data_IF_491174374495
#
_entry.id   IF_491174374495
#
_cell.length_a   1.000
_cell.length_b   1.000
_cell.length_c   1.000
_cell.angle_alpha   90.00
_cell.angle_beta   90.00
_cell.angle_gamma   90.00
#
_symmetry.space_group_name_H-M   'P 1'
#
loop_
_entity.id
_entity.type
_entity.pdbx_description
1 polymer ?
#
# COMPACT_ATOMS: atom_id res chain seq x y z
N UNK A 1 8.93 4.13 -22.07
CA UNK A 1 10.77 5.01 -21.48
C UNK A 1 11.77 4.06 -22.01
N UNK A 2 13.06 4.75 -21.88
CA UNK A 2 14.35 3.89 -22.15
C UNK A 2 14.76 3.44 -21.23
N UNK A 3 15.68 1.82 -21.37
CA UNK A 3 16.00 1.57 -20.05
C UNK A 3 16.90 2.34 -19.21
N UNK A 4 17.88 3.34 -19.28
CA UNK A 4 18.68 4.00 -19.26
C UNK A 4 18.01 5.04 -17.79
N UNK A 5 16.82 5.62 -18.66
CA UNK A 5 16.00 6.33 -17.57
C UNK A 5 15.41 5.70 -16.72
N UNK A 6 14.46 4.34 -16.74
CA UNK A 6 14.24 3.47 -15.41
C UNK A 6 15.96 3.05 -14.78
N UNK A 7 17.01 2.81 -14.71
CA UNK A 7 18.26 2.38 -14.12
C UNK A 7 18.19 3.60 -13.76
N UNK A 8 18.38 5.43 -14.52
CA UNK A 8 18.32 6.55 -13.34
C UNK A 8 17.31 6.79 -12.32
N UNK A 9 16.00 6.23 -12.36
CA UNK A 9 14.80 6.29 -11.69
C UNK A 9 15.41 5.59 -10.47
N UNK A 10 16.05 4.06 -10.45
CA UNK A 10 16.07 2.87 -9.99
C UNK A 10 17.34 3.89 -8.60
N UNK A 11 18.55 4.51 -9.14
CA UNK A 11 19.85 4.73 -8.66
C UNK A 11 19.77 5.87 -7.70
N UNK A 12 18.51 6.40 -8.32
CA UNK A 12 18.20 7.71 -7.49
C UNK A 12 16.89 7.77 -5.92
N UNK A 13 16.29 6.92 -6.29
CA UNK A 13 15.11 5.97 -5.45
C UNK A 13 16.11 5.07 -4.02
N UNK A 14 17.22 4.31 -4.49
CA UNK A 14 18.33 3.82 -3.69
C UNK A 14 18.82 4.94 -3.09
N UNK A 15 19.57 6.05 -3.26
CA UNK A 15 20.08 7.02 -3.00
C UNK A 15 19.37 7.95 -1.84
N UNK A 16 17.82 8.19 -2.39
CA UNK A 16 16.91 8.40 -1.10
C UNK A 16 16.46 7.58 0.09
N UNK A 17 16.33 6.36 -0.09
CA UNK A 17 16.44 5.34 0.78
C UNK A 17 17.68 5.42 1.60
N UNK A 18 19.10 5.15 1.45
CA UNK A 18 20.06 5.23 2.11
C UNK A 18 20.23 6.26 2.80
N UNK A 19 19.78 7.30 2.20
CA UNK A 19 19.56 8.46 2.49
C UNK A 19 18.75 9.09 4.20
N UNK A 20 17.94 8.15 4.41
CA UNK A 20 17.49 8.23 5.30
C UNK A 20 17.63 7.29 6.69
N UNK A 21 18.80 6.76 6.48
CA UNK A 21 19.44 5.54 7.12
C UNK A 21 19.98 6.57 8.60
N UNK A 22 19.36 5.81 9.75
CA UNK A 22 20.07 6.68 11.29
C UNK A 22 21.11 6.14 11.51
N UNK A 23 20.83 4.63 11.65
CA UNK A 23 21.65 3.83 11.85
C UNK A 23 21.98 2.21 11.55
N UNK A 24 22.54 1.30 11.85
CA UNK A 24 22.38 -0.02 11.59
C UNK A 24 21.62 -0.83 11.85
N UNK A 25 20.41 -0.39 12.02
CA UNK A 25 19.20 -1.19 12.43
C UNK A 25 18.00 -0.18 12.17
N UNK A 26 18.40 0.56 11.64
CA UNK A 26 17.00 1.79 11.76
C UNK A 26 17.11 2.63 10.78
N UNK A 27 15.65 3.12 10.23
CA UNK A 27 15.51 4.53 9.12
C UNK A 27 14.48 5.81 9.54
N UNK A 28 14.43 6.96 9.27
CA UNK A 28 13.42 7.87 9.59
C UNK A 28 12.19 7.72 8.34
N UNK A 29 11.46 8.21 7.98
CA UNK A 29 10.48 8.37 7.34
C UNK A 29 10.81 9.35 6.30
N UNK A 30 10.83 10.57 6.54
CA UNK A 30 11.54 11.71 5.50
C UNK A 30 13.23 11.63 6.06
N UNK A 31 13.95 12.35 5.32
CA UNK A 31 15.56 12.74 5.45
C UNK A 31 15.72 13.46 6.41
N UNK A 32 16.49 13.43 7.97
CA UNK A 32 16.61 13.77 8.79
C UNK A 32 15.29 13.90 9.75
N UNK A 33 14.46 12.81 9.28
CA UNK A 33 13.06 12.76 10.78
C UNK A 33 13.51 11.93 11.91
N UNK A 34 12.44 11.54 12.16
CA UNK A 34 12.89 10.41 13.46
C UNK A 34 12.83 9.12 13.26
N UNK A 35 13.89 8.64 14.15
CA UNK A 35 13.38 7.00 13.74
C UNK A 35 12.12 6.36 14.07
N UNK A 36 12.14 5.28 12.84
CA UNK A 36 10.62 4.69 12.87
C UNK A 36 10.45 3.06 12.91
N UNK A 37 9.62 2.59 13.45
CA UNK A 37 9.57 1.06 12.42
C UNK A 37 9.09 0.93 11.62
N UNK A 38 8.01 1.67 11.48
CA UNK A 38 7.38 1.72 10.06
C UNK A 38 7.77 1.80 9.02
N UNK A 39 8.73 3.21 8.80
CA UNK A 39 9.99 3.37 7.79
C UNK A 39 11.52 2.98 7.81
N UNK A 40 11.60 1.73 8.76
CA UNK A 40 12.53 0.79 8.73
C UNK A 40 12.00 -0.38 7.83
N UNK A 41 10.95 -1.09 7.94
CA UNK A 41 10.13 -1.85 7.08
C UNK A 41 9.97 -1.35 5.81
N UNK A 42 9.50 0.20 5.68
CA UNK A 42 9.62 0.63 4.14
C UNK A 42 11.07 0.68 3.24
N UNK A 43 12.02 0.93 4.26
CA UNK A 43 13.28 0.85 3.65
C UNK A 43 13.37 -0.17 3.12
N UNK A 44 13.59 -1.56 3.86
CA UNK A 44 14.11 -2.69 3.52
C UNK A 44 12.70 -3.43 2.54
N UNK A 45 11.33 -2.84 2.18
CA UNK A 45 10.91 -3.07 1.35
C UNK A 45 11.43 -2.46 -0.15
N UNK A 46 12.23 -0.94 0.23
CA UNK A 46 12.64 -0.69 -0.66
C UNK A 46 13.45 -0.76 -1.61
N UNK A 47 14.54 -1.52 -0.36
CA UNK A 47 15.84 -1.72 -1.04
C UNK A 47 16.03 -3.43 -2.09
N UNK A 48 14.76 -4.29 -1.22
CA UNK A 48 14.34 -5.68 -1.79
C UNK A 48 13.56 -5.26 -3.11
N UNK A 49 13.17 -4.09 -3.09
CA UNK A 49 12.42 -3.31 -4.96
C UNK A 49 12.83 -3.33 -5.75
N UNK A 50 14.36 -2.68 -5.60
CA UNK A 50 15.38 -2.24 -5.93
C UNK A 50 16.39 -3.46 -6.44
N UNK A 51 16.47 -4.56 -6.14
CA UNK A 51 16.69 -5.48 -5.88
C UNK A 51 18.14 -5.42 -5.41
N UNK A 52 18.43 -4.85 -4.40
CA UNK A 52 19.48 -4.72 -3.03
C UNK A 52 18.85 -5.71 -2.27
N UNK A 53 20.57 -6.44 -1.97
CA UNK A 53 20.10 -7.11 -0.58
C UNK A 53 19.90 -6.21 0.93
N UNK A 54 18.91 -6.09 1.25
CA UNK A 54 18.57 -5.54 2.68
C UNK A 54 19.82 -5.47 3.46
N UNK A 55 20.32 -7.09 3.87
CA UNK A 55 21.53 -7.28 4.87
C UNK A 55 23.00 -6.99 4.60
N UNK A 56 22.99 -6.49 3.38
CA UNK A 56 24.06 -4.75 2.88
C UNK A 56 24.07 -3.71 3.81
N UNK A 57 23.21 -3.55 4.13
CA UNK A 57 22.90 -2.34 4.76
C UNK A 57 23.10 -1.98 6.01
N UNK A 58 21.85 -3.44 6.56
CA UNK A 58 21.30 -3.81 8.06
C UNK A 58 22.13 -4.84 8.97
N UNK A 59 21.72 -4.52 10.10
CA UNK A 59 22.57 -5.67 11.06
C UNK A 59 21.18 -6.07 11.23
N UNK A 60 21.40 -7.33 11.02
CA UNK A 60 19.84 -8.64 10.88
C UNK A 60 19.54 -8.19 12.26
N UNK A 61 20.42 -9.07 13.68
CA UNK A 61 20.32 -9.24 14.89
C UNK A 61 19.66 -7.73 15.87
N UNK A 62 20.38 -7.02 15.18
CA UNK A 62 19.92 -5.94 16.13
C UNK A 62 18.28 -5.08 14.93
N UNK A 63 18.36 -5.02 14.01
CA UNK A 63 16.89 -5.20 13.30
C UNK A 63 15.65 -5.89 13.89
N UNK A 64 16.01 -7.20 13.72
CA UNK A 64 15.10 -8.17 14.79
C UNK A 64 14.73 -7.20 16.49
N UNK A 65 15.65 -7.61 16.97
CA UNK A 65 15.51 -6.87 18.34
C UNK A 65 14.82 -5.12 18.56
N UNK A 66 15.35 -4.45 17.55
CA UNK A 66 14.67 -3.43 17.42
C UNK A 66 12.88 -3.31 16.78
N UNK A 67 12.98 -4.13 16.14
CA UNK A 67 11.47 -4.05 15.83
C UNK A 67 10.38 -5.07 16.87
N UNK A 68 11.05 -5.85 17.00
CA UNK A 68 10.16 -6.91 18.33
C UNK A 68 9.90 -5.72 19.40
N UNK A 69 10.75 -4.88 19.22
CA UNK A 69 10.74 -3.76 20.93
C UNK A 69 9.42 -2.67 20.57
N UNK A 70 9.42 -2.27 19.25
CA UNK A 70 8.32 -1.59 19.00
C UNK A 70 7.16 -2.31 18.78
N UNK A 71 6.90 -3.44 18.60
CA UNK A 71 6.11 -4.36 18.09
C UNK A 71 5.26 -4.52 19.89
N UNK A 72 6.16 -4.59 20.79
CA UNK A 72 5.91 -4.23 22.37
C UNK A 72 5.12 -3.07 22.46
N UNK A 73 5.85 -2.35 22.25
CA UNK A 73 5.56 -0.79 22.34
C UNK A 73 4.07 -0.02 22.04
N UNK A 74 3.81 -0.53 20.57
CA UNK A 74 2.48 -0.64 20.24
C UNK A 74 1.27 -1.92 20.74
N UNK A 75 1.80 -2.53 21.00
CA UNK A 75 0.88 -3.96 21.63
C UNK A 75 0.38 -3.04 23.14
N UNK A 76 1.62 -2.55 23.77
CA UNK A 76 1.42 -1.94 25.58
C UNK A 76 0.27 -0.53 24.97
N UNK A 77 0.47 0.22 24.07
CA UNK A 77 -0.07 1.50 24.02
C UNK A 77 -1.58 1.07 23.94
N UNK A 78 -1.85 0.23 22.18
CA UNK A 78 -3.24 0.07 21.52
C UNK A 78 -3.52 -0.75 21.82
N UNK A 79 -3.51 -2.00 22.53
CA UNK A 79 -3.81 -3.10 22.22
C UNK A 79 -3.48 -4.29 21.27
N UNK A 80 -3.84 -5.59 21.35
CA UNK A 80 -3.27 -6.37 19.76
C UNK A 80 -4.54 -6.54 18.96
N UNK A 81 -5.77 -5.89 18.84
CA UNK A 81 -6.38 -5.52 17.50
C UNK A 81 -6.24 -4.33 17.25
N UNK A 82 -5.64 -3.38 17.88
CA UNK A 82 -5.34 -1.82 17.06
C UNK A 82 -5.18 -1.75 15.74
N UNK A 83 -5.43 -0.66 14.95
CA UNK A 83 -4.50 -0.48 13.60
C UNK A 83 -2.79 -0.29 13.43
N UNK A 84 -2.83 0.41 14.36
CA UNK A 84 -1.06 0.53 14.68
C UNK A 84 -0.32 -0.93 14.84
N UNK A 85 -0.66 -1.70 15.97
CA UNK A 85 -0.07 -2.63 15.95
C UNK A 85 -0.20 -3.60 14.55
N UNK A 86 -1.13 -3.98 14.45
CA UNK A 86 -1.52 -4.90 13.26
C UNK A 86 -0.99 -4.49 11.79
N UNK A 87 -1.10 -3.38 11.87
CA UNK A 87 -0.19 -3.14 10.25
C UNK A 87 1.22 -3.19 11.24
N UNK A 88 2.09 -2.81 12.08
CA UNK A 88 3.21 -2.99 12.48
C UNK A 88 3.56 -4.24 12.41
N UNK A 89 2.72 -5.36 12.55
CA UNK A 89 2.99 -6.69 12.61
C UNK A 89 2.88 -7.25 11.38
N UNK A 90 1.92 -7.05 10.77
CA UNK A 90 2.18 -7.50 9.24
C UNK A 90 3.20 -6.99 8.41
N UNK A 91 3.91 -6.05 8.51
CA UNK A 91 5.09 -5.47 7.57
C UNK A 91 6.30 -6.18 8.08
N UNK A 92 6.35 -6.06 9.65
CA UNK A 92 7.72 -7.11 10.78
C UNK A 92 7.26 -8.44 9.71
N UNK A 93 6.80 -8.97 9.77
CA UNK A 93 6.45 -10.30 8.91
C UNK A 93 7.09 -10.92 7.58
N UNK A 94 6.93 -9.57 6.89
CA UNK A 94 6.77 -9.35 6.11
C UNK A 94 8.55 -9.36 5.60
N UNK A 95 9.04 -8.36 6.70
CA UNK A 95 10.28 -7.86 7.04
C UNK A 95 11.37 -9.16 7.01
N UNK A 96 10.61 -9.83 7.88
CA UNK A 96 11.52 -11.11 8.84
C UNK A 96 11.54 -12.43 7.14
N UNK A 97 10.85 -12.63 6.55
CA UNK A 97 10.45 -13.30 5.49
C UNK A 97 11.91 -12.84 4.12
N UNK A 98 11.35 -11.69 4.18
CA UNK A 98 12.59 -11.25 3.37
C UNK A 98 14.25 -11.28 3.46
N UNK A 99 14.28 -11.26 4.91
CA UNK A 99 15.69 -11.84 5.55
C UNK A 99 15.50 -13.09 5.89
N UNK A 100 14.77 -13.76 6.00
CA UNK A 100 15.18 -14.89 6.48
C UNK A 100 15.40 -15.42 7.69
N UNK A 101 14.54 -14.21 8.58
CA UNK A 101 14.05 -14.59 10.13
C UNK A 101 13.19 -15.91 10.45
N UNK A 102 13.52 -16.54 11.18
CA UNK A 102 12.56 -17.70 11.98
C UNK A 102 10.99 -16.58 12.73
N UNK A 103 10.40 -16.38 11.80
CA UNK A 103 9.37 -15.92 12.11
C UNK A 103 8.36 -16.54 13.28
N UNK A 104 8.66 -17.83 13.99
CA UNK A 104 7.89 -18.37 14.68
C UNK A 104 8.25 -18.20 16.06
N UNK A 105 9.85 -18.34 15.97
CA UNK A 105 10.57 -18.34 17.46
C UNK A 105 10.33 -16.93 17.72
N UNK A 106 10.18 -15.49 16.71
CA UNK A 106 10.51 -14.26 17.03
C UNK A 106 9.04 -13.86 17.55
N UNK A 107 8.02 -14.17 16.44
CA UNK A 107 6.93 -13.41 16.60
C UNK A 107 5.51 -14.31 17.15
N UNK A 108 5.84 -15.82 17.43
CA UNK A 108 4.92 -16.67 17.50
C UNK A 108 3.98 -16.44 18.92
N UNK A 109 4.41 -15.39 19.71
CA UNK A 109 3.75 -15.53 20.86
C UNK A 109 2.51 -14.39 20.42
N UNK A 110 2.67 -13.17 19.48
CA UNK A 110 1.64 -12.53 18.84
C UNK A 110 0.36 -12.80 18.25
N UNK A 111 1.36 -14.00 17.36
CA UNK A 111 0.20 -15.01 16.70
C UNK A 111 -0.82 -15.65 17.13
N UNK A 112 -0.42 -16.60 18.35
CA UNK A 112 -0.82 -17.24 19.04
C UNK A 112 -1.98 -16.65 19.94
N UNK A 113 -1.60 -15.23 20.47
CA UNK A 113 -2.77 -14.61 20.89
C UNK A 113 -3.53 -13.66 20.26
N UNK A 114 -3.69 -13.72 18.98
CA UNK A 114 -4.22 -13.04 18.29
C UNK A 114 -5.58 -14.54 17.20
N UNK A 115 -4.80 -15.40 17.03
CA UNK A 115 -5.67 -16.67 16.29
C UNK A 115 -6.07 -17.33 17.75
N UNK A 116 -6.23 -17.37 18.63
CA UNK A 116 -6.65 -18.11 19.94
C UNK A 116 -8.40 -17.41 20.29
N UNK A 117 -7.81 -15.81 20.85
CA UNK A 117 -8.65 -15.06 21.02
C UNK A 117 -9.76 -14.18 19.94
N UNK A 118 -9.65 -14.45 18.68
CA UNK A 118 -10.21 -13.66 17.73
C UNK A 118 -11.51 -14.68 17.33
N UNK A 119 -13.15 -13.56 17.42
CA UNK A 119 -13.84 -14.62 16.72
C UNK A 119 -14.16 -13.59 15.17
N UNK A 120 -13.80 -14.37 14.28
CA UNK A 120 -13.00 -13.56 12.93
C UNK A 120 -14.42 -12.67 12.41
N UNK A 121 -15.51 -13.16 11.95
CA UNK A 121 -15.91 -12.66 11.89
C UNK A 121 -16.84 -11.82 12.38
N UNK A 122 -17.07 -11.63 13.58
CA UNK A 122 -17.62 -10.61 14.48
C UNK A 122 -16.44 -9.75 14.39
N UNK A 123 -15.33 -9.82 14.29
CA UNK A 123 -13.88 -8.93 14.08
C UNK A 123 -14.19 -8.09 12.96
N UNK A 124 -14.36 -8.82 11.70
CA UNK A 124 -14.61 -8.18 10.25
C UNK A 124 -15.56 -7.29 10.35
N UNK A 125 -17.10 -7.64 11.12
CA UNK A 125 -18.39 -7.07 11.15
C UNK A 125 -18.06 -5.49 11.72
N UNK A 126 -17.52 -5.84 12.82
CA UNK A 126 -17.31 -4.80 13.86
C UNK A 126 -16.15 -3.90 13.13
N UNK A 127 -15.54 -3.77 12.32
CA UNK A 127 -14.66 -2.77 11.71
C UNK A 127 -15.04 -2.23 10.61
N UNK A 128 -16.63 -3.04 10.05
CA UNK A 128 -17.62 -3.00 9.33
C UNK A 128 -16.95 -2.44 7.90
N UNK A 129 -16.36 -3.97 7.59
CA UNK A 129 -15.88 -4.66 6.07
C UNK A 129 -16.80 -4.88 5.41
N UNK A 130 -17.81 -5.01 5.63
CA UNK A 130 -18.98 -5.71 4.66
C UNK A 130 -19.78 -4.46 4.45
N UNK A 131 -19.84 -3.32 5.31
CA UNK A 131 -20.24 -2.12 4.97
C UNK A 131 -19.56 -0.72 3.98
N UNK A 132 -18.18 -1.34 3.94
CA UNK A 132 -17.37 -0.70 3.55
C UNK A 132 -16.87 0.77 4.58
N UNK A 133 -16.64 0.95 5.65
CA UNK A 133 -16.26 1.94 6.47
C UNK A 133 -14.89 1.97 6.12
N UNK A 134 -14.24 3.70 5.66
CA UNK A 134 -13.02 3.74 5.67
C UNK A 134 -11.76 3.28 6.35
N UNK A 135 -11.01 2.79 5.88
CA UNK A 135 -9.58 1.76 6.36
C UNK A 135 -10.25 0.30 6.76
N UNK A 136 -11.09 0.06 6.83
CA UNK A 136 -12.04 -1.58 7.62
C UNK A 136 -11.11 -2.44 6.28
N UNK A 137 -10.82 -2.24 4.82
CA UNK A 137 -10.18 -3.29 3.99
C UNK A 137 -8.63 -3.56 4.75
N UNK A 138 -8.03 -2.75 5.62
CA UNK A 138 -6.45 -2.99 6.09
C UNK A 138 -6.78 -4.31 7.27
N UNK A 139 -8.29 -3.86 8.03
CA UNK A 139 -8.16 -4.98 9.08
C UNK A 139 -8.74 -5.88 8.64
N UNK A 140 -9.23 -6.44 7.76
CA UNK A 140 -9.43 -7.65 6.37
C UNK A 140 -8.26 -8.22 6.33
N UNK A 141 -7.36 -7.60 5.46
CA UNK A 141 -5.99 -8.12 4.99
C UNK A 141 -5.27 -8.16 6.56
N UNK A 142 -5.45 -7.54 7.31
CA UNK A 142 -4.65 -8.11 8.42
C UNK A 142 -4.67 -9.06 9.39
N UNK A 143 -5.76 -9.75 9.06
CA UNK A 143 -6.33 -10.47 10.12
C UNK A 143 -6.27 -11.83 8.96
N UNK A 144 -6.64 -12.08 7.14
CA UNK A 144 -5.96 -13.01 6.88
C UNK A 144 -4.69 -13.00 6.63
N UNK A 145 -3.64 -11.89 6.76
CA UNK A 145 -2.33 -12.19 6.94
C UNK A 145 -1.82 -12.87 8.02
N UNK A 146 -2.20 -12.37 9.39
CA UNK A 146 -1.93 -13.38 10.84
C UNK A 146 -2.76 -14.61 10.98
N UNK A 147 -3.63 -15.02 10.60
CA UNK A 147 -3.76 -15.99 10.00
C UNK A 147 -3.50 -17.14 9.00
N UNK A 148 -3.28 -16.67 8.19
CA UNK A 148 -2.12 -17.64 7.34
C UNK A 148 -0.72 -17.54 7.71
N UNK A 149 0.19 -16.50 8.57
CA UNK A 149 0.99 -16.92 9.11
C UNK A 149 1.30 -18.24 10.43
N UNK A 150 0.19 -18.17 10.79
CA UNK A 150 -0.14 -18.86 11.94
C UNK A 150 -0.16 -20.25 11.23
N UNK A 151 -0.62 -20.66 10.37
CA UNK A 151 -0.59 -21.88 9.86
C UNK A 151 0.78 -22.29 8.84
N UNK A 152 1.43 -21.56 8.45
CA UNK A 152 2.28 -21.56 7.52
C UNK A 152 3.18 -22.00 8.36
N UNK A 153 3.61 -21.02 9.63
CA UNK A 153 4.68 -21.89 10.43
C UNK A 153 4.58 -22.85 11.56
N UNK A 154 3.31 -23.21 11.49
CA UNK A 154 2.28 -24.09 12.45
C UNK A 154 2.52 -23.79 13.86
N UNK A 155 1.95 -22.42 14.40
CA UNK A 155 2.32 -21.92 15.35
C UNK A 155 0.97 -22.21 16.07
N UNK A 156 -0.23 -22.45 15.58
CA UNK A 156 -1.99 -22.69 15.60
C UNK A 156 -2.48 -22.71 14.27
N UNK A 157 -2.85 -24.46 14.18
CA UNK A 157 -3.85 -24.70 13.73
C UNK A 157 -4.95 -24.03 13.24
N UNK A 158 -5.50 -23.30 12.42
CA UNK A 158 -7.11 -22.79 12.29
C UNK A 158 -7.83 -22.37 10.74
N UNK A 159 -8.63 -22.25 10.75
CA UNK A 159 -9.54 -22.26 10.00
C UNK A 159 -10.13 -20.86 9.64
N UNK A 160 -9.44 -19.84 10.05
CA UNK A 160 -9.95 -18.57 9.82
C UNK A 160 -9.73 -18.11 8.15
N UNK A 161 -8.72 -18.87 7.51
CA UNK A 161 -8.59 -18.02 6.03
C UNK A 161 -9.76 -18.63 5.37
N UNK A 162 -10.26 -19.84 5.75
CA UNK A 162 -11.59 -20.57 4.84
C UNK A 162 -12.56 -19.50 5.51
N UNK A 163 -13.07 -18.90 6.20
CA UNK A 163 -13.84 -18.27 7.23
C UNK A 163 -13.60 -16.47 6.18
N UNK A 164 -12.32 -16.66 6.18
CA UNK A 164 -12.09 -15.01 5.77
C UNK A 164 -13.15 -14.96 4.05
N UNK A 165 -12.44 -16.30 3.54
CA UNK A 165 -13.04 -16.51 1.93
C UNK A 165 -15.00 -16.40 2.51
N UNK A 166 -15.37 -17.03 3.24
CA UNK A 166 -16.70 -17.38 2.95
C UNK A 166 -17.40 -15.83 3.67
N UNK A 167 -16.95 -15.76 4.41
CA UNK A 167 -16.82 -13.92 4.76
C UNK A 167 -17.04 -13.09 3.52
N UNK A 168 -16.11 -12.83 2.83
CA UNK A 168 -15.74 -11.94 2.33
C UNK A 168 -16.69 -12.35 0.70
N UNK A 169 -16.75 -13.40 0.13
CA UNK A 169 -17.91 -13.85 -0.95
C UNK A 169 -19.09 -13.91 -0.58
N UNK A 170 -19.65 -14.22 0.70
CA UNK A 170 -21.31 -13.67 1.33
C UNK A 170 -21.22 -11.90 0.80
N UNK A 171 -20.05 -11.30 1.25
CA UNK A 171 -20.63 -9.37 1.40
C UNK A 171 -20.16 -8.90 0.07
N UNK A 172 -19.40 -9.23 -0.84
CA UNK A 172 -19.29 -8.69 -1.96
C UNK A 172 -20.37 -8.16 -2.94
N UNK A 173 -20.39 -6.94 -3.12
CA UNK A 173 -21.33 -6.70 -4.54
C UNK A 173 -21.15 -6.62 -5.85
N UNK A 174 -22.29 -6.90 -6.45
CA UNK A 174 -22.44 -7.07 -7.45
C UNK A 174 -21.28 -6.43 -8.29
N UNK A 175 -20.59 -4.81 -7.87
CA UNK A 175 -19.67 -4.05 -8.58
C UNK A 175 -18.53 -4.60 -8.13
N UNK A 176 -18.43 -5.78 -7.61
CA UNK A 176 -17.01 -6.39 -6.92
C UNK A 176 -16.51 -5.83 -5.50
N UNK A 177 -17.33 -5.14 -4.71
CA UNK A 177 -16.34 -4.68 -3.76
C UNK A 177 -17.30 -4.93 -3.00
N UNK A 178 -16.48 -4.72 -0.76
CA UNK A 178 -17.02 -4.79 -0.04
C UNK A 178 -17.42 -3.70 0.60
N UNK A 179 -19.16 -3.11 0.09
CA UNK A 179 -19.19 -1.83 1.27
C UNK A 179 -20.75 -2.18 0.45
N UNK A 180 -21.80 -1.37 1.33
CA UNK A 180 -23.16 -1.25 0.70
C UNK A 180 -23.27 -0.45 -0.61
N UNK A 181 -23.93 -0.83 -1.55
CA UNK A 181 -23.43 -0.27 -2.96
C UNK A 181 -24.22 1.28 -3.13
N UNK A 182 -23.10 1.82 -2.86
CA UNK A 182 -23.19 3.57 -3.73
C UNK A 182 -22.28 3.17 -4.48
N UNK A 183 -22.54 5.05 -5.29
CA UNK A 183 -21.62 5.18 -6.46
C UNK A 183 -20.37 4.88 -6.29
N UNK A 184 -19.82 5.13 -7.48
CA UNK A 184 -18.47 5.04 -7.93
C UNK A 184 -17.54 5.95 -7.51
N UNK A 185 -16.96 5.49 -5.78
CA UNK A 185 -15.75 6.13 -5.25
C UNK A 185 -14.74 6.19 -4.93
N UNK A 186 -13.50 6.87 -4.77
CA UNK A 186 -12.47 6.45 -4.29
C UNK A 186 -12.20 5.31 -3.41
N UNK A 187 -12.76 5.59 -2.14
CA UNK A 187 -12.93 4.79 -0.86
C UNK A 187 -13.43 3.38 -1.09
N UNK A 188 -14.05 3.31 -2.33
CA UNK A 188 -14.47 1.93 -2.46
C UNK A 188 -13.70 0.69 -3.38
N UNK A 189 -12.83 1.23 -4.11
CA UNK A 189 -11.81 0.56 -4.45
C UNK A 189 -10.59 0.64 -3.49
N UNK A 190 -10.15 1.80 -2.66
CA UNK A 190 -8.92 1.78 -1.73
C UNK A 190 -9.52 0.83 -0.56
N UNK A 191 -10.43 0.76 -0.16
CA UNK A 191 -10.94 -0.11 0.90
C UNK A 191 -10.87 -1.74 0.37
N UNK A 192 -11.16 -2.31 -0.98
CA UNK A 192 -11.43 -3.43 -1.76
C UNK A 192 -10.11 -3.67 -1.97
N UNK A 193 -9.04 -3.13 -2.62
CA UNK A 193 -7.71 -3.69 -2.92
C UNK A 193 -7.25 -4.45 -2.00
N UNK A 194 -7.19 -4.49 -0.47
CA UNK A 194 -7.19 -4.91 0.46
C UNK A 194 -7.25 -6.72 0.44
N UNK A 195 -8.65 -6.44 0.17
CA UNK A 195 -9.09 -7.96 -0.15
C UNK A 195 -8.75 -8.61 -1.39
N UNK A 196 -8.59 -7.97 -2.67
CA UNK A 196 -8.22 -8.31 -4.11
C UNK A 196 -7.05 -8.78 -3.99
N UNK A 197 -6.04 -8.29 -2.93
CA UNK A 197 -4.43 -8.54 -2.67
C UNK A 197 -4.61 -9.83 -1.92
N UNK A 198 -5.29 -10.09 -1.42
CA UNK A 198 -5.05 -11.76 -0.25
C UNK A 198 -5.76 -13.10 -1.63
N UNK A 199 -7.05 -12.14 -2.57
CA UNK A 199 -7.75 -13.23 -2.92
C UNK A 199 -6.18 -13.44 -4.23
N UNK A 200 -5.89 -12.87 -5.09
CA UNK A 200 -4.62 -12.78 -5.79
C UNK A 200 -3.57 -13.69 -5.45
N UNK A 201 -3.16 -13.74 -3.74
CA UNK A 201 -2.27 -14.26 -2.93
C UNK A 201 -2.53 -15.84 -3.17
N UNK A 202 -3.75 -16.11 -2.72
CA UNK A 202 -4.50 -17.29 -2.55
C UNK A 202 -4.41 -18.29 -3.89
N UNK A 203 -4.84 -17.47 -5.23
CA UNK A 203 -5.17 -17.90 -6.25
C UNK A 203 -6.79 -17.86 -6.27
N UNK A 204 -7.38 -17.21 -5.76
CA UNK A 204 -8.93 -17.53 -5.69
C UNK A 204 -9.22 -16.65 -6.92
N UNK A 205 -10.64 -17.34 -7.45
CA UNK A 205 -11.16 -16.31 -8.23
C UNK A 205 -12.20 -15.07 -7.61
N UNK A 206 -12.01 -14.16 -8.44
CA UNK A 206 -12.30 -12.61 -7.65
C UNK A 206 -13.45 -12.19 -8.60
N UNK A 207 -14.92 -12.60 -7.93
CA UNK A 207 -16.06 -12.33 -9.10
C UNK A 207 -16.26 -10.77 -9.49
N UNK A 208 -17.02 -10.29 -10.50
CA UNK A 208 -17.23 -9.19 -10.97
C UNK A 208 -15.77 -8.61 -10.90
N UNK A 209 -15.13 -9.01 -11.02
CA UNK A 209 -13.84 -8.54 -11.04
C UNK A 209 -13.46 -7.30 -12.84
N UNK A 210 -14.45 -7.91 -13.24
CA UNK A 210 -14.30 -6.66 -14.74
C UNK A 210 -15.07 -5.84 -14.42
N UNK A 211 -16.53 -5.90 -13.39
CA UNK A 211 -17.14 -4.04 -13.15
C UNK A 211 -16.24 -3.36 -12.25
N UNK A 212 -15.39 -4.35 -11.68
CA UNK A 212 -14.53 -3.53 -10.47
C UNK A 212 -13.38 -2.55 -11.33
N UNK A 213 -12.87 -3.68 -12.27
CA UNK A 213 -12.01 -2.78 -13.18
C UNK A 213 -12.58 -1.86 -14.19
N UNK A 214 -13.68 -1.37 -14.61
CA UNK A 214 -14.41 -0.54 -15.38
C UNK A 214 -14.76 0.97 -14.63
N UNK A 215 -14.96 0.36 -12.59
CA UNK A 215 -15.15 1.32 -12.02
C UNK A 215 -13.93 2.20 -11.27
N UNK A 216 -12.97 1.72 -11.54
CA UNK A 216 -11.46 1.78 -11.57
C UNK A 216 -10.73 3.06 -12.45
N UNK A 217 -11.20 2.42 -13.93
CA UNK A 217 -10.67 3.38 -15.12
C UNK A 217 -11.58 4.31 -15.12
N UNK A 218 -12.34 4.12 -14.78
CA UNK A 218 -12.95 5.54 -15.19
C UNK A 218 -12.93 6.69 -14.02
N UNK A 219 -12.32 6.46 -12.93
CA UNK A 219 -11.82 7.12 -11.44
C UNK A 219 -10.42 8.00 -12.51
N UNK A 220 -9.76 7.55 -13.32
CA UNK A 220 -8.36 8.15 -13.95
C UNK A 220 -8.42 9.47 -14.04
N UNK A 221 -7.53 10.73 -13.30
CA UNK A 221 -7.36 11.87 -13.70
C UNK A 221 -7.02 12.19 -15.57
N UNK A 222 -6.80 13.34 -15.82
CA UNK A 222 -6.07 13.60 -16.78
C UNK A 222 -4.64 13.01 -17.26
N UNK A 223 -4.33 13.52 -15.98
CA UNK A 223 -2.69 12.83 -15.89
C UNK A 223 -2.56 12.36 -15.91
N UNK A 224 -2.96 10.73 -14.95
CA UNK A 224 -2.89 9.36 -15.21
C UNK A 224 -2.83 8.69 -13.80
N UNK A 225 -3.69 9.51 -12.45
CA UNK A 225 -3.74 9.35 -11.15
C UNK A 225 -5.12 8.96 -11.11
N UNK A 226 -4.90 8.19 -10.17
CA UNK A 226 -6.36 7.53 -9.52
C UNK A 226 -6.83 8.27 -7.55
N UNK A 227 -6.64 9.49 -7.66
CA UNK A 227 -7.05 10.05 -6.60
C UNK A 227 -8.14 11.08 -6.59
N UNK A 228 -8.72 11.30 -5.41
CA UNK A 228 -9.60 12.26 -5.44
C UNK A 228 -8.83 14.01 -5.25
N UNK A 229 -7.79 14.23 -5.32
CA UNK A 229 -7.02 15.20 -5.37
C UNK A 229 -5.56 15.22 -6.52
N UNK A 230 -5.48 16.07 -7.29
CA UNK A 230 -4.50 16.07 -8.22
C UNK A 230 -3.34 15.46 -7.71
N UNK A 231 -2.87 14.98 -9.04
CA UNK A 231 -1.29 13.95 -9.04
C UNK A 231 -1.34 12.77 -7.92
N UNK A 232 -2.60 12.55 -7.94
CA UNK A 232 -2.56 11.03 -6.83
C UNK A 232 -2.16 11.50 -5.96
N UNK A 233 -2.10 10.12 -5.43
CA UNK A 233 -1.49 9.55 -3.71
C UNK A 233 -0.51 8.22 -3.92
N UNK A 234 0.19 8.13 -2.98
CA UNK A 234 0.90 6.90 -3.24
C UNK A 234 -0.13 5.72 -2.95
N UNK A 235 -0.63 5.34 -1.95
CA UNK A 235 -1.88 4.13 -2.14
C UNK A 235 -3.01 4.23 -2.82
N UNK A 236 -3.67 5.11 -3.03
CA UNK A 236 -4.40 5.44 -3.87
C UNK A 236 -4.11 4.67 -5.47
N UNK A 237 -2.75 5.43 -5.69
CA UNK A 237 -2.53 4.85 -7.36
C UNK A 237 -2.28 3.84 -7.49
N UNK A 238 -1.77 3.18 -6.00
CA UNK A 238 -1.26 1.72 -6.24
C UNK A 238 -2.40 1.24 -5.84
N UNK A 239 -3.30 1.05 -5.56
CA UNK A 239 -4.59 0.24 -5.16
C UNK A 239 -5.25 0.14 -6.33
N UNK A 240 -5.94 1.27 -6.77
CA UNK A 240 -6.05 1.42 -8.54
C UNK A 240 -4.90 0.46 -9.44
N UNK A 241 -4.32 0.74 -9.45
CA UNK A 241 -3.20 0.10 -10.14
C UNK A 241 -3.40 -1.31 -10.34
N UNK A 242 -3.03 -2.06 -8.87
CA UNK A 242 -3.26 -3.63 -8.40
C UNK A 242 -4.01 -3.98 -9.18
N UNK A 243 -5.66 -3.57 -8.50
CA UNK A 243 -6.72 -3.92 -9.04
C UNK A 243 -6.66 -4.31 -10.48
N UNK A 244 -6.50 -3.06 -11.84
CA UNK A 244 -6.31 -3.15 -13.16
C UNK A 244 -5.89 -3.98 -13.90
N UNK A 245 -4.29 -4.02 -13.11
CA UNK A 245 -3.23 -4.94 -13.17
C UNK A 245 -4.04 -6.49 -13.21
N UNK A 246 -4.61 -6.80 -12.45
CA UNK A 246 -5.21 -8.24 -12.01
C UNK A 246 -6.06 -8.29 -13.07
N UNK A 247 -6.93 -7.38 -13.26
CA UNK A 247 -7.77 -7.07 -14.07
C UNK A 247 -7.35 -7.44 -15.98
N UNK A 248 -5.99 -7.33 -16.17
CA UNK A 248 -5.66 -7.03 -17.45
C UNK A 248 -4.77 -8.38 -17.63
N UNK A 249 -4.14 -8.68 -16.27
CA UNK A 249 -3.80 -10.17 -16.80
C UNK A 249 -4.50 -11.37 -17.31
N UNK A 250 -6.04 -11.26 -16.87
CA UNK A 250 -7.33 -12.19 -17.15
C UNK A 250 -7.82 -11.71 -18.25
N UNK A 251 -7.43 -10.52 -18.88
CA UNK A 251 -8.40 -10.19 -20.00
C UNK A 251 -7.97 -9.27 -20.97
N UNK A 252 -6.59 -8.94 -21.41
CA UNK A 252 -5.80 -8.56 -21.87
C UNK A 252 -6.27 -7.13 -22.57
N UNK A 253 -6.71 -6.08 -22.01
CA UNK A 253 -7.79 -5.12 -21.83
C UNK A 253 -6.81 -3.78 -22.37
N UNK A 254 -6.69 -3.28 -23.26
CA UNK A 254 -5.86 -2.21 -24.02
C UNK A 254 -6.44 -1.56 -23.49
N UNK A 255 -7.58 -1.13 -23.09
CA UNK A 255 -7.79 0.40 -22.25
C UNK A 255 -7.35 0.33 -20.85
N UNK A 256 -7.21 -0.64 -20.37
CA UNK A 256 -6.62 -1.14 -19.02
C UNK A 256 -4.83 -0.70 -18.84
N UNK A 257 -4.66 -1.17 -20.22
CA UNK A 257 -2.89 -1.34 -20.47
C UNK A 257 -2.16 0.54 -20.48
N UNK A 258 -3.32 1.12 -21.39
CA UNK A 258 -3.24 2.37 -21.65
C UNK A 258 -3.16 3.42 -20.70
N UNK A 259 -4.35 2.97 -19.26
CA UNK A 259 -4.44 3.85 -18.24
C UNK A 259 -3.07 3.34 -17.04
N UNK A 260 -2.70 2.01 -17.12
CA UNK A 260 -1.72 1.67 -16.66
C UNK A 260 -0.56 2.82 -16.95
N UNK A 261 0.27 2.72 -18.46
CA UNK A 261 0.87 3.29 -18.77
C UNK A 261 1.26 4.51 -18.82
N UNK A 262 -0.36 5.02 -18.54
CA UNK A 262 -0.16 6.59 -18.36
C UNK A 262 -0.02 6.79 -16.83
N UNK A 263 0.07 6.18 -16.00
CA UNK A 263 0.16 6.04 -14.49
C UNK A 263 1.80 6.15 -14.15
N UNK A 264 2.46 4.62 -14.79
CA UNK A 264 3.61 4.99 -14.72
C UNK A 264 4.33 5.68 -15.40
N UNK A 265 4.19 6.53 -16.33
CA UNK A 265 4.76 7.52 -17.15
C UNK A 265 4.34 8.90 -16.49
N UNK A 266 3.05 9.31 -15.89
CA UNK A 266 3.16 10.77 -14.80
C UNK A 266 3.79 10.52 -13.51
N UNK A 267 4.15 8.80 -12.97
CA UNK A 267 4.67 8.98 -11.68
C UNK A 267 6.15 8.78 -12.33
N UNK A 268 6.90 8.29 -13.31
CA UNK A 268 8.35 8.47 -13.49
C UNK A 268 9.03 10.07 -13.77
N UNK A 269 7.89 11.05 -14.10
CA UNK A 269 7.89 12.18 -14.37
C UNK A 269 8.07 12.83 -12.90
N UNK A 270 7.46 12.38 -11.82
CA UNK A 270 7.36 12.86 -10.73
C UNK A 270 8.15 12.57 -9.60
N UNK A 271 9.49 11.70 -9.63
CA UNK A 271 10.59 11.47 -8.68
C UNK A 271 11.06 12.86 -8.34
N UNK A 272 11.01 13.15 -6.81
CA UNK A 272 11.27 14.14 -6.78
C UNK A 272 13.18 14.80 -6.86
N UNK A 273 13.85 15.92 -6.42
CA UNK A 273 15.65 15.77 -7.21
C UNK A 273 16.45 14.91 -6.08
N UNK A 274 15.87 14.99 -4.86
CA UNK A 274 16.49 14.06 -3.99
C UNK A 274 16.33 12.64 -4.46
N UNK A 275 15.53 11.98 -5.22
CA UNK A 275 15.50 10.67 -5.64
C UNK A 275 14.28 10.10 -4.85
N UNK A 276 13.25 10.64 -3.73
CA UNK A 276 12.34 10.15 -3.52
C UNK A 276 11.30 10.66 -4.26
N UNK A 277 10.11 10.14 -3.42
CA UNK A 277 8.62 10.34 -4.23
C UNK A 277 7.73 10.92 -2.85
N UNK A 278 6.63 11.74 -2.56
CA UNK A 278 5.72 12.67 -2.08
C UNK A 278 4.35 11.80 -2.22
N UNK A 279 2.95 11.93 -1.91
CA UNK A 279 1.96 12.24 -1.67
C UNK A 279 1.15 12.50 -2.90
N UNK A 280 2.00 14.43 -2.85
CA UNK A 280 1.30 14.94 -4.14
C UNK A 280 2.47 15.95 -4.68
N UNK A 281 2.97 16.34 -5.59
CA UNK A 281 3.46 17.29 -5.87
C UNK A 281 2.52 18.79 -6.47
N UNK A 282 1.19 18.21 -6.56
CA UNK A 282 0.23 19.18 -7.90
C UNK A 282 -0.96 19.91 -6.70
N UNK A 283 -1.12 19.23 -5.27
CA UNK A 283 -1.80 19.44 -4.55
C UNK A 283 -2.05 20.85 -3.26
N UNK A 284 -0.73 20.70 -3.20
CA UNK A 284 0.30 21.65 -2.02
C UNK A 284 1.55 21.16 -2.46
N UNK A 285 2.41 23.15 -2.24
CA UNK A 285 1.34 24.06 -1.89
C UNK A 285 0.73 25.13 -2.84
N UNK A 286 -0.27 25.82 -2.53
CA UNK A 286 -1.12 25.86 -3.40
C UNK A 286 -0.72 27.46 -3.73
N UNK A 287 0.23 27.25 -5.09
CA UNK A 287 0.77 28.28 -6.07
C UNK A 287 -0.41 28.41 -7.43
N UNK A 288 -0.33 29.25 -7.99
CA UNK A 288 -1.43 29.31 -9.25
C UNK A 288 -1.29 28.33 -9.85
N UNK A 289 0.13 27.70 -10.20
CA UNK A 289 -0.44 26.23 -10.94
C UNK A 289 -1.43 25.09 -10.72
N UNK A 290 -1.11 25.20 -9.06
CA UNK A 290 -1.37 24.02 -8.41
C UNK A 290 -2.97 23.97 -8.01
N UNK A 291 -3.43 25.58 -7.81
CA UNK A 291 -4.54 25.76 -7.70
C UNK A 291 -5.04 25.75 -9.29
N UNK A 292 -4.77 26.34 -10.45
CA UNK A 292 -5.08 25.52 -11.79
C UNK A 292 -5.20 23.93 -12.02
N UNK A 293 -4.71 23.41 -11.29
CA UNK A 293 -4.67 22.01 -11.73
C UNK A 293 -5.52 21.26 -10.87
N UNK A 294 -6.39 21.85 -9.50
CA UNK A 294 -6.97 21.08 -8.54
C UNK A 294 -8.45 21.68 -9.03
N UNK A 295 -8.57 22.90 -10.34
CA UNK A 295 -9.54 23.87 -10.85
C UNK A 295 -9.92 22.76 -12.00
N UNK A 296 -8.40 22.24 -12.57
CA UNK A 296 -8.94 20.64 -13.91
C UNK A 296 -9.36 20.25 -13.48
N UNK A 297 -9.01 19.52 -12.21
CA UNK A 297 -9.38 18.10 -11.83
C UNK A 297 -10.84 18.15 -11.41
N UNK A 298 -11.32 19.54 -10.86
CA UNK A 298 -12.77 19.13 -10.36
C UNK A 298 -13.78 19.84 -11.63
N UNK A 299 -12.98 20.31 -12.91
CA UNK A 299 -13.91 20.09 -14.33
C UNK A 299 -13.80 18.87 -14.94
N UNK A 300 -13.51 17.86 -14.88
CA UNK A 300 -13.40 16.68 -15.57
C UNK A 300 -13.96 15.44 -14.95
N UNK A 301 -14.25 15.54 -13.47
CA UNK A 301 -14.83 14.53 -12.87
C UNK A 301 -15.72 13.38 -13.47
N UNK A 302 -15.28 11.67 -13.29
CA UNK A 302 -16.67 11.12 -13.19
C UNK A 302 -18.08 12.06 -12.48
N UNK A 303 -18.92 12.24 -13.05
CA UNK A 303 -20.23 12.91 -12.42
C UNK A 303 -20.41 12.04 -10.97
N UNK A 304 -20.23 10.60 -11.11
CA UNK A 304 -20.14 9.97 -9.47
C UNK A 304 -19.41 10.65 -8.69
N UNK A 305 -18.35 10.81 -8.86
CA UNK A 305 -16.97 10.89 -8.06
C UNK A 305 -16.60 12.52 -7.20
N UNK A 306 -17.51 13.28 -8.08
CA UNK A 306 -17.32 14.73 -8.21
C UNK A 306 -17.99 15.17 -6.55
N UNK A 307 -18.47 14.53 -5.82
CA UNK A 307 -19.27 15.04 -4.57
C UNK A 307 -17.70 14.60 -3.63
N UNK A 308 -16.81 13.52 -3.76
CA UNK A 308 -16.05 12.82 -2.55
C UNK A 308 -14.67 13.76 -3.34
N UNK A 309 -14.41 13.93 -4.27
CA UNK A 309 -13.46 15.25 -4.86
C UNK A 309 -13.80 16.06 -3.97
N UNK A 310 -14.52 17.01 -4.34
CA UNK A 310 -14.59 17.97 -3.61
C UNK A 310 -14.94 18.25 -2.24
N UNK A 311 -15.47 17.56 -2.10
CA UNK A 311 -15.35 16.94 -0.07
C UNK A 311 -13.80 17.12 0.26
N UNK A 312 -13.11 16.14 -0.25
CA UNK A 312 -11.76 15.54 -0.25
C UNK A 312 -10.76 17.38 -0.47
N UNK A 313 -11.19 17.67 -1.35
CA UNK A 313 -10.05 18.66 -1.65
C UNK A 313 -10.85 19.48 -0.82
N UNK A 314 -11.88 20.43 -0.25
CA UNK A 314 -12.27 21.07 0.63
C UNK A 314 -11.59 20.79 2.05
N UNK A 315 -11.84 19.41 2.40
CA UNK A 315 -11.29 19.23 3.96
C UNK A 315 -9.69 19.35 3.99
N UNK A 316 -8.85 19.01 2.76
CA UNK A 316 -7.44 18.70 2.84
C UNK A 316 -6.98 20.67 2.91
N UNK A 317 -8.12 20.77 2.19
CA UNK A 317 -7.30 22.30 2.01
C UNK A 317 -7.80 23.66 3.35
N UNK A 318 -8.01 23.16 4.20
CA UNK A 318 -8.31 23.49 5.67
C UNK A 318 -6.83 23.53 6.41
N UNK A 319 -6.39 24.05 7.26
CA UNK A 319 -4.73 24.79 7.76
C UNK A 319 -4.23 23.60 7.88
N UNK A 320 -5.36 23.03 9.26
CA UNK A 320 -4.68 21.98 9.68
C UNK A 320 -4.00 20.48 8.80
N UNK A 321 -4.23 20.41 8.04
CA UNK A 321 -3.82 19.70 6.99
C UNK A 321 -2.78 20.08 6.03
N UNK A 322 -1.99 21.41 6.31
CA UNK A 322 -0.89 21.85 5.65
C UNK A 322 -0.16 20.76 5.73
N UNK A 323 0.12 20.24 6.64
CA UNK A 323 1.28 18.74 6.43
C UNK A 323 0.38 17.91 6.95
N UNK A 324 1.00 16.42 6.54
CA UNK A 324 0.58 15.16 6.90
C UNK A 324 1.53 14.86 7.95
N UNK A 325 0.38 14.19 8.60
CA UNK A 325 0.50 13.14 10.03
C UNK A 325 0.08 11.86 9.76
N UNK A 326 1.21 11.09 10.08
CA UNK A 326 0.98 9.88 10.76
C UNK A 326 1.34 9.05 12.29
N UNK A 327 0.82 8.49 12.24
CA UNK A 327 1.53 7.43 13.26
C UNK A 327 2.66 6.91 13.41
N UNK A 328 3.22 7.06 11.91
CA UNK A 328 4.40 6.33 12.16
C UNK A 328 5.91 6.84 11.91
N UNK A 329 5.46 8.28 13.01
CA UNK A 329 6.92 9.60 13.05
C UNK A 329 5.83 10.69 13.36
N UNK A 330 6.72 10.97 14.38
CA UNK A 330 6.57 12.08 15.37
C UNK A 330 6.55 13.26 14.22
N UNK A 331 7.20 13.60 13.34
CA UNK A 331 7.64 14.27 12.70
C UNK A 331 6.57 14.44 11.41
N UNK A 332 5.73 15.72 11.17
CA UNK A 332 4.87 16.03 10.10
C UNK A 332 5.80 16.09 9.11
N UNK A 333 5.33 15.68 7.64
CA UNK A 333 5.49 15.88 6.81
C UNK A 333 5.40 16.99 5.43
N UNK A 334 6.23 17.50 4.64
CA UNK A 334 4.83 18.23 3.47
C UNK A 334 4.56 17.74 2.14
N UNK A 335 3.37 17.77 1.65
CA UNK A 335 2.69 17.43 0.99
C UNK A 335 3.58 16.92 -0.28
N UNK A 336 4.55 17.55 -1.09
CA UNK A 336 5.53 17.69 -1.82
C UNK A 336 6.63 17.04 -1.21
N UNK A 337 7.36 17.13 -0.25
CA UNK A 337 8.27 16.68 1.13
C UNK A 337 8.44 14.92 0.36
N UNK A 338 9.55 14.02 0.04
CA UNK A 338 9.86 12.75 -0.26
C UNK A 338 9.88 12.23 0.98
N UNK A 339 8.90 11.11 1.55
CA UNK A 339 9.00 10.08 2.36
C UNK A 339 9.08 8.51 1.83
N UNK A 340 9.65 7.60 2.89
CA UNK A 340 9.72 6.00 2.61
C UNK A 340 8.40 5.50 2.04
N UNK A 341 7.54 6.13 2.21
CA UNK A 341 6.01 5.43 2.28
C UNK A 341 5.75 5.82 0.61
N UNK A 342 5.49 6.86 0.51
CA UNK A 342 5.01 7.04 -1.04
C UNK A 342 6.06 7.02 -2.26
N UNK A 343 7.26 7.03 -1.61
CA UNK A 343 8.66 5.99 -2.84
C UNK A 343 8.16 4.94 -2.72
N UNK A 344 8.16 4.18 -1.92
CA UNK A 344 8.14 2.89 -2.01
C UNK A 344 6.98 2.47 -2.79
N UNK A 345 5.34 2.92 -2.83
CA UNK A 345 4.39 2.56 -4.01
C UNK A 345 4.56 2.85 -5.11
N UNK A 346 5.39 4.08 -5.40
CA UNK A 346 5.46 4.81 -6.24
C UNK A 346 6.50 4.16 -7.19
N UNK A 347 7.20 3.56 -6.73
CA UNK A 347 8.70 2.77 -7.16
C UNK A 347 7.63 1.47 -7.48
N UNK A 348 7.44 1.33 -6.55
CA UNK A 348 6.45 -0.64 -7.02
C UNK A 348 6.07 -0.16 -8.23
N UNK A 349 4.93 0.30 -8.39
CA UNK A 349 4.18 0.53 -9.45
C UNK A 349 4.73 0.70 -10.75
N UNK A 350 6.03 1.32 -10.90
CA UNK A 350 7.30 1.61 -12.00
C UNK A 350 7.91 0.55 -11.98
N UNK A 351 7.94 -0.21 -11.12
CA UNK A 351 8.75 -1.97 -11.42
C UNK A 351 7.85 -3.04 -11.73
N UNK A 352 6.43 -3.15 -11.17
CA UNK A 352 5.41 -4.02 -11.62
C UNK A 352 5.39 -3.61 -12.94
N UNK A 353 4.86 -2.56 -13.61
CA UNK A 353 4.57 -2.09 -14.89
C UNK A 353 5.93 -2.44 -16.16
N UNK A 354 7.02 -2.10 -15.67
CA UNK A 354 7.97 -2.45 -16.30
C UNK A 354 8.22 -3.71 -16.41
N UNK A 355 8.02 -4.65 -15.14
CA UNK A 355 8.09 -6.21 -15.38
C UNK A 355 7.12 -6.96 -16.16
N UNK A 356 6.09 -6.22 -16.18
CA UNK A 356 5.15 -6.77 -16.82
C UNK A 356 4.66 -6.62 -18.62
N UNK A 357 5.40 -5.93 -18.72
CA UNK A 357 6.27 -5.45 -20.08
C UNK A 357 7.04 -6.04 -20.45
N UNK A 358 7.63 -7.38 -19.72
CA UNK A 358 9.57 -8.06 -20.23
C UNK A 358 10.67 -7.00 -20.34
N UNK A 359 10.51 -5.75 -19.78
CA UNK A 359 11.56 -5.19 -20.08
C UNK A 359 12.64 -5.40 -18.51
N UNK A 360 11.86 -5.52 -17.24
CA UNK A 360 13.01 -5.71 -16.17
C UNK A 360 12.64 -7.36 -16.08
N UNK A 361 13.73 -7.84 -15.77
CA UNK A 361 13.30 -9.29 -15.14
C UNK A 361 12.75 -9.53 -13.85
N UNK A 362 12.11 -10.50 -14.01
CA UNK A 362 11.10 -11.20 -12.81
C UNK A 362 11.89 -12.15 -12.31
N UNK A 363 12.55 -10.74 -11.35
CA UNK A 363 13.02 -11.03 -10.13
C UNK A 363 12.03 -11.39 -8.81
N UNK A 364 12.07 -12.63 -8.84
CA UNK A 364 11.16 -12.85 -7.93
C UNK A 364 11.16 -12.74 -6.20
N UNK A 365 12.32 -12.08 -5.82
CA UNK A 365 12.51 -11.26 -4.42
C UNK A 365 11.75 -10.16 -3.95
N UNK A 366 11.41 -9.78 -4.97
CA UNK A 366 10.57 -8.30 -4.33
C UNK A 366 8.82 -8.54 -4.73
N UNK A 367 8.24 -9.72 -5.31
CA UNK A 367 6.96 -9.89 -5.24
C UNK A 367 5.88 -11.18 -4.51
N UNK A 368 6.85 -12.16 -3.65
CA UNK A 368 6.65 -12.59 -3.10
C UNK A 368 5.72 -12.84 -1.60
N UNK A 369 6.11 -12.00 -0.81
CA UNK A 369 5.27 -12.07 0.11
C UNK A 369 3.99 -11.19 0.22
N UNK A 370 2.70 -12.12 1.18
CA UNK A 370 2.00 -11.40 1.09
C UNK A 370 1.28 -10.39 1.84
N UNK A 371 0.91 -8.97 1.22
CA UNK A 371 0.71 -8.00 1.69
C UNK A 371 1.73 -6.78 1.45
N UNK A 372 2.69 -7.08 0.97
CA UNK A 372 4.17 -6.31 -0.06
C UNK A 372 3.86 -6.64 -1.25
N UNK A 373 2.63 -5.40 -1.68
CA UNK A 373 2.11 -5.40 -3.12
C UNK A 373 2.67 -6.60 -4.17
N UNK A 374 2.18 -8.14 -4.06
CA UNK A 374 2.25 -9.26 -4.04
C UNK A 374 1.29 -9.28 -5.82
N UNK A 375 2.54 -10.03 -6.16
CA UNK A 375 2.28 -10.29 -8.08
C UNK A 375 2.24 -11.52 -8.03
N UNK A 376 0.88 -12.37 -8.36
CA UNK A 376 0.96 -13.30 -9.41
C UNK A 376 1.70 -13.87 -10.91
N UNK A 377 2.30 -14.70 -11.34
CA UNK A 377 2.06 -14.83 -12.53
C UNK A 377 1.32 -15.32 -13.64
#
# INVERSE_FOLDING_TARGET
MRLDELQRIENRYLKFILSCKIDDCSFSLTKGGDRSAYATCFAVFGLNTVGEDPLKHIDKEKLSAYLKSSLEEQKEKHGIYSKPFLQLLCFVFSVFELISLNVKDILGEYIEEFVTSIDLEHFLGSKGVDTGRPSSGNYAMFAAIVSHMSNKYRIIENDNIDKWFDYHNRNMNDFGFWCTPSRETYTQFQNGYHQYEIYDFFEKEIKNLDAAARLVLALQDPDGHFAPIPGGGGCYDYDAFSILMTAYSKSSDEKILGALEKLANAICNEQNSDGGFCESQYFRPFNFKNICKISISLLKPHLQSFPEKLKMILSLSRPQFAKISTHWSQVDRGWNESDMWDSWFRYLIIKRYYTMLGVLDRDNRALGTIGIGFYHE
#
